data_IF_082312420455
#
_entry.id   IF_082312420455
#
_cell.length_a   1.000
_cell.length_b   1.000
_cell.length_c   1.000
_cell.angle_alpha   90.00
_cell.angle_beta   90.00
_cell.angle_gamma   90.00
#
_symmetry.space_group_name_H-M   'P 1'
#
loop_
_entity.id
_entity.type
_entity.pdbx_description
1 polymer ?
#
# COMPACT_ATOMS: atom_id res chain seq x y z
N UNK A 1 -20.41 5.48 -34.66
CA UNK A 1 -20.12 5.38 -33.16
C UNK A 1 -18.91 5.93 -33.16
N UNK A 2 -17.50 6.26 -33.58
CA UNK A 2 -16.64 6.52 -33.58
C UNK A 2 -16.62 8.42 -33.52
N UNK A 3 -17.06 9.14 -34.53
CA UNK A 3 -17.50 9.97 -34.34
C UNK A 3 -18.37 10.86 -33.27
N UNK A 4 -19.14 10.12 -32.20
CA UNK A 4 -19.39 10.11 -31.37
C UNK A 4 -19.08 10.10 -30.55
N UNK A 5 -17.32 8.94 -29.88
CA UNK A 5 -16.95 8.88 -28.98
C UNK A 5 -15.91 10.32 -29.04
N UNK A 6 -15.07 10.50 -30.41
CA UNK A 6 -14.40 11.92 -30.92
C UNK A 6 -15.22 12.99 -30.53
N UNK A 7 -16.30 13.18 -30.32
CA UNK A 7 -17.27 14.52 -29.81
C UNK A 7 -17.32 14.39 -27.80
N UNK A 8 -16.64 13.15 -27.31
CA UNK A 8 -16.52 13.03 -25.98
C UNK A 8 -17.95 12.20 -25.20
N UNK A 9 -18.41 12.01 -25.93
CA UNK A 9 -19.91 11.47 -25.83
C UNK A 9 -19.57 9.65 -25.51
N UNK A 10 -20.33 8.85 -24.97
CA UNK A 10 -20.20 7.35 -25.17
C UNK A 10 -21.25 6.82 -26.04
N UNK A 11 -20.84 6.14 -27.02
CA UNK A 11 -21.58 5.49 -27.78
C UNK A 11 -22.69 4.50 -26.88
N UNK A 12 -22.11 3.74 -26.15
CA UNK A 12 -23.04 3.44 -25.46
C UNK A 12 -24.02 3.30 -24.64
N UNK A 13 -24.74 2.37 -24.15
CA UNK A 13 -25.38 3.02 -22.64
C UNK A 13 -24.85 3.31 -21.21
N UNK A 14 -25.24 4.50 -21.27
CA UNK A 14 -24.57 5.38 -19.73
C UNK A 14 -24.57 4.04 -18.96
N UNK A 15 -23.47 4.66 -17.95
CA UNK A 15 -23.00 3.70 -16.62
C UNK A 15 -24.29 3.90 -15.90
N UNK A 16 -24.27 3.20 -14.50
CA UNK A 16 -25.03 3.48 -13.60
C UNK A 16 -24.98 4.98 -12.70
N UNK A 17 -26.34 5.41 -12.43
CA UNK A 17 -25.81 6.72 -12.25
C UNK A 17 -25.82 7.67 -13.06
N UNK A 18 -25.89 7.22 -13.92
CA UNK A 18 -26.28 8.43 -15.16
C UNK A 18 -27.06 7.58 -16.57
N UNK A 19 -27.96 8.60 -17.28
CA UNK A 19 -29.13 8.62 -18.08
C UNK A 19 -28.73 8.87 -19.53
N UNK A 20 -28.89 8.37 -20.65
CA UNK A 20 -29.04 8.99 -21.63
C UNK A 20 -30.03 9.87 -21.92
N UNK A 21 -29.89 10.88 -22.30
CA UNK A 21 -31.13 12.16 -22.81
C UNK A 21 -31.09 12.75 -23.97
N UNK A 22 -32.17 12.57 -25.31
CA UNK A 22 -32.04 13.53 -26.09
C UNK A 22 -32.23 14.83 -25.56
N UNK A 23 -31.18 15.64 -25.95
CA UNK A 23 -31.63 17.63 -25.53
C UNK A 23 -32.70 17.84 -26.65
N UNK A 24 -33.14 18.38 -26.81
CA UNK A 24 -33.67 18.89 -28.45
C UNK A 24 -33.25 20.50 -28.67
N UNK A 25 -32.38 20.91 -27.45
CA UNK A 25 -31.99 22.36 -28.11
C UNK A 25 -30.12 22.33 -28.11
N UNK A 26 -29.09 21.62 -28.34
CA UNK A 26 -28.50 21.10 -28.98
C UNK A 26 -28.73 19.79 -30.01
N UNK A 27 -28.21 19.79 -31.04
CA UNK A 27 -28.65 18.92 -31.86
C UNK A 27 -27.97 17.68 -31.81
N UNK A 28 -27.51 17.62 -30.65
CA UNK A 28 -26.81 15.78 -29.97
C UNK A 28 -27.75 15.61 -29.60
N UNK A 29 -28.03 14.04 -30.25
CA UNK A 29 -28.38 12.89 -29.39
C UNK A 29 -27.73 12.29 -28.44
N UNK A 30 -28.47 11.71 -27.18
CA UNK A 30 -27.83 10.87 -26.40
C UNK A 30 -26.70 11.51 -25.37
N UNK A 31 -27.04 12.80 -24.86
CA UNK A 31 -26.54 13.09 -24.01
C UNK A 31 -26.37 12.64 -22.56
N UNK A 32 -25.12 12.54 -21.98
CA UNK A 32 -25.33 11.99 -20.70
C UNK A 32 -25.49 12.93 -19.34
N UNK A 33 -26.42 12.83 -18.68
CA UNK A 33 -26.60 13.51 -17.24
C UNK A 33 -27.33 12.62 -16.18
N UNK A 34 -26.58 12.73 -15.11
CA UNK A 34 -26.73 12.45 -13.62
C UNK A 34 -28.63 11.52 -13.61
N UNK A 35 -28.54 10.35 -12.65
CA UNK A 35 -29.59 10.24 -12.67
C UNK A 35 -30.06 9.83 -11.32
N UNK A 36 -30.55 9.50 -10.68
CA UNK A 36 -31.43 9.38 -9.21
C UNK A 36 -30.01 8.32 -8.23
N UNK A 37 -29.57 7.54 -9.22
CA UNK A 37 -28.54 6.54 -8.52
C UNK A 37 -27.38 7.52 -8.69
N UNK A 38 -27.12 8.38 -9.00
CA UNK A 38 -25.93 9.35 -9.16
C UNK A 38 -24.82 9.55 -7.71
N UNK A 39 -26.05 9.95 -6.63
CA UNK A 39 -25.65 10.12 -5.36
C UNK A 39 -25.16 8.68 -4.66
N UNK A 40 -26.04 7.66 -5.14
CA UNK A 40 -25.79 6.50 -4.00
C UNK A 40 -24.76 5.79 -4.89
N UNK A 41 -24.22 5.76 -6.11
CA UNK A 41 -22.84 5.71 -6.47
C UNK A 41 -21.55 6.18 -6.23
N UNK A 42 -22.02 7.90 -5.81
CA UNK A 42 -20.59 8.15 -5.31
C UNK A 42 -20.63 7.81 -3.87
N UNK A 43 -22.06 7.18 -3.06
CA UNK A 43 -21.89 7.12 -1.59
C UNK A 43 -21.14 5.34 -1.90
N UNK A 44 -21.05 4.26 -2.46
CA UNK A 44 -19.96 3.56 -2.70
C UNK A 44 -18.77 3.53 -2.77
N UNK A 45 -17.84 4.65 -3.75
CA UNK A 45 -17.10 5.26 -3.59
C UNK A 45 -16.29 5.63 -2.08
N UNK A 46 -17.15 6.78 -1.75
CA UNK A 46 -17.01 7.12 -0.60
C UNK A 46 -16.54 5.76 0.72
N UNK A 47 -17.78 5.19 0.38
CA UNK A 47 -17.48 3.73 1.59
C UNK A 47 -16.16 2.84 1.25
N UNK A 48 -15.48 3.03 0.50
CA UNK A 48 -14.25 2.17 -0.49
C UNK A 48 -13.55 2.84 0.37
N UNK A 49 -13.34 4.45 -0.16
CA UNK A 49 -12.38 5.57 0.41
C UNK A 49 -12.17 5.30 2.03
N UNK A 50 -13.53 5.58 2.93
CA UNK A 50 -13.37 5.95 4.36
C UNK A 50 -13.05 4.43 4.98
N UNK A 51 -13.92 3.50 4.69
CA UNK A 51 -14.02 2.48 5.84
C UNK A 51 -13.32 1.02 5.54
N UNK A 52 -12.40 1.03 4.01
CA UNK A 52 -12.00 0.16 4.21
C UNK A 52 -12.75 -1.13 3.80
N UNK A 53 -13.98 -1.05 3.06
CA UNK A 53 -14.84 -1.95 3.30
C UNK A 53 -14.39 -2.79 2.03
N UNK A 54 -14.99 -4.41 2.30
CA UNK A 54 -15.23 -5.58 1.88
C UNK A 54 -15.99 -5.35 0.42
N UNK A 55 -16.10 -5.94 -0.32
CA UNK A 55 -17.41 -6.36 -1.53
C UNK A 55 -18.09 -6.94 -0.97
N UNK A 56 -18.09 -7.83 0.17
CA UNK A 56 -19.48 -8.42 0.35
C UNK A 56 -20.25 -7.17 1.17
N UNK A 57 -19.19 -6.44 2.26
CA UNK A 57 -20.03 -5.00 2.56
C UNK A 57 -20.33 -4.24 1.91
N UNK A 58 -19.95 -4.06 1.01
CA UNK A 58 -20.49 -2.81 0.06
C UNK A 58 -21.90 -3.29 -0.71
N UNK A 59 -21.88 -5.14 -0.83
CA UNK A 59 -23.52 -5.04 -1.44
C UNK A 59 -24.33 -5.21 -0.46
N UNK A 60 -24.03 -5.79 0.45
CA UNK A 60 -25.02 -5.02 2.30
C UNK A 60 -25.31 -4.11 2.37
N UNK A 61 -24.64 -3.06 1.74
CA UNK A 61 -24.76 -1.58 2.15
C UNK A 61 -25.43 -1.20 0.63
N UNK A 62 -24.95 -1.33 -0.37
CA UNK A 62 -26.10 -1.07 -2.00
C UNK A 62 -27.41 -1.46 -1.62
N UNK A 63 -27.92 -2.64 -1.03
CA UNK A 63 -28.62 -3.35 -0.75
C UNK A 63 -29.99 -2.34 -0.52
N UNK A 64 -28.99 -1.92 1.14
CA UNK A 64 -29.65 -0.87 2.45
C UNK A 64 -30.09 0.16 1.78
N UNK A 65 -29.04 0.53 0.97
CA UNK A 65 -29.22 1.67 0.20
C UNK A 65 -30.60 1.70 -0.89
N UNK A 66 -31.14 0.73 -1.11
CA UNK A 66 -31.41 0.61 -1.93
C UNK A 66 -31.19 0.75 -3.66
N UNK A 67 -30.15 0.65 -3.78
CA UNK A 67 -29.51 0.70 -4.86
C UNK A 67 -29.46 -0.26 -6.48
N UNK A 68 -30.13 0.00 -7.24
CA UNK A 68 -30.67 -0.92 -8.23
C UNK A 68 -30.60 -0.04 -9.34
N UNK A 69 -30.83 -1.27 -10.70
CA UNK A 69 -30.97 -1.13 -11.94
C UNK A 69 -31.90 -0.97 -12.49
N UNK A 70 -32.53 -0.57 -13.56
CA UNK A 70 -34.13 -0.86 -14.30
C UNK A 70 -34.12 -1.89 -14.28
N UNK A 71 -33.45 -3.03 -14.92
CA UNK A 71 -33.71 -4.39 -15.02
C UNK A 71 -33.20 -5.62 -13.56
N UNK A 72 -32.81 -5.04 -12.77
CA UNK A 72 -32.53 -5.38 -11.69
C UNK A 72 -32.53 -5.12 -10.29
N UNK A 73 -33.10 -5.79 -9.75
CA UNK A 73 -33.46 -4.83 -8.40
C UNK A 73 -32.43 -5.39 -6.75
N UNK A 74 -31.41 -6.15 -7.34
CA UNK A 74 -30.36 -6.49 -6.05
C UNK A 74 -28.96 -6.53 -6.97
N UNK A 75 -28.56 -5.79 -6.97
CA UNK A 75 -26.80 -5.77 -7.56
C UNK A 75 -26.42 -6.76 -7.11
N UNK A 76 -25.15 -7.64 -7.88
CA UNK A 76 -24.43 -9.12 -7.14
C UNK A 76 -22.83 -7.89 -7.26
N UNK A 77 -21.76 -9.00 -6.44
CA UNK A 77 -21.09 -8.29 -6.01
C UNK A 77 -20.22 -8.21 -7.71
N UNK A 78 -20.47 -8.82 -8.60
CA UNK A 78 -19.34 -8.85 -9.54
C UNK A 78 -19.63 -7.15 -10.63
N UNK A 79 -21.47 -7.54 -10.46
CA UNK A 79 -21.83 -5.46 -10.78
C UNK A 79 -21.12 -4.42 -10.15
N UNK A 80 -21.22 -4.63 -8.84
CA UNK A 80 -20.39 -3.54 -7.70
C UNK A 80 -19.16 -3.43 -8.14
N UNK A 81 -17.89 -4.70 -8.13
CA UNK A 81 -16.88 -4.57 -8.67
C UNK A 81 -16.96 -3.80 -9.92
N UNK A 82 -17.42 -4.41 -11.00
CA UNK A 82 -17.60 -3.27 -12.29
C UNK A 82 -17.81 -1.99 -12.65
N UNK A 83 -19.03 -1.51 -11.49
CA UNK A 83 -18.86 -0.67 -11.35
C UNK A 83 -17.92 0.57 -10.70
N UNK A 84 -17.01 0.05 -9.77
CA UNK A 84 -16.06 0.92 -8.84
C UNK A 84 -14.81 0.50 -9.95
N UNK A 85 -14.43 -0.09 -11.10
CA UNK A 85 -13.84 -0.27 -11.96
C UNK A 85 -13.93 0.16 -13.02
N UNK A 86 -15.03 1.10 -13.49
CA UNK A 86 -15.20 2.08 -14.33
C UNK A 86 -14.77 2.98 -14.63
N UNK A 87 -13.67 3.61 -15.30
CA UNK A 87 -13.22 4.67 -15.59
C UNK A 87 -14.00 5.69 -16.19
N UNK A 88 -14.97 5.51 -16.29
CA UNK A 88 -16.13 6.98 -16.57
C UNK A 88 -16.92 7.44 -15.53
N UNK A 89 -16.72 6.73 -14.55
CA UNK A 89 -16.85 7.73 -13.30
C UNK A 89 -15.79 9.49 -13.00
N UNK A 90 -14.49 9.00 -13.37
CA UNK A 90 -13.89 10.02 -13.26
C UNK A 90 -13.36 10.91 -15.12
N UNK A 91 -14.38 10.43 -15.64
CA UNK A 91 -14.76 11.45 -17.05
C UNK A 91 -13.36 10.96 -18.20
N UNK A 92 -13.17 9.94 -17.43
CA UNK A 92 -12.40 8.88 -19.20
C UNK A 92 -12.86 7.74 -19.47
N UNK A 93 -13.04 7.51 -20.63
CA UNK A 93 -13.39 6.01 -21.18
C UNK A 93 -12.79 5.89 -22.40
N UNK A 94 -12.74 4.28 -22.53
CA UNK A 94 -12.01 3.43 -23.61
C UNK A 94 -12.88 3.12 -24.84
N UNK A 95 -12.85 3.58 -26.30
CA UNK A 95 -13.46 3.15 -27.51
C UNK A 95 -12.44 2.98 -28.31
N UNK A 96 -12.97 1.73 -29.18
CA UNK A 96 -13.98 0.69 -28.91
C UNK A 96 -13.58 -0.12 -27.60
N UNK A 97 -14.31 -0.60 -26.90
CA UNK A 97 -13.66 -1.40 -25.96
C UNK A 97 -12.18 -2.50 -25.53
N UNK A 98 -10.96 -2.16 -25.27
CA UNK A 98 -10.13 -3.14 -25.24
C UNK A 98 -9.23 -2.35 -26.58
N UNK A 99 -9.59 -1.62 -27.23
CA UNK A 99 -8.79 -0.83 -28.05
C UNK A 99 -7.55 0.05 -27.97
N UNK A 100 -7.53 0.05 -26.70
CA UNK A 100 -6.00 1.61 -25.90
C UNK A 100 -6.35 3.16 -26.84
N UNK A 101 -7.66 2.91 -27.30
CA UNK A 101 -7.97 4.49 -27.59
C UNK A 101 -8.95 5.06 -26.50
N UNK A 102 -8.12 5.86 -25.73
CA UNK A 102 -8.49 6.69 -24.49
C UNK A 102 -9.77 8.16 -25.34
N UNK A 103 -10.87 7.84 -24.79
CA UNK A 103 -11.51 9.59 -24.80
C UNK A 103 -11.29 10.41 -23.81
N UNK A 104 -11.42 11.39 -23.69
CA UNK A 104 -12.28 12.57 -22.52
C UNK A 104 -13.64 12.56 -22.79
N UNK A 105 -14.22 12.09 -21.67
CA UNK A 105 -15.94 12.03 -21.35
C UNK A 105 -16.25 13.70 -21.03
N UNK A 106 -17.69 14.26 -22.12
CA UNK A 106 -17.77 15.45 -21.61
C UNK A 106 -18.99 15.67 -20.42
N UNK A 107 -19.02 14.12 -20.07
CA UNK A 107 -20.20 14.06 -19.05
C UNK A 107 -19.66 14.84 -17.64
N UNK A 108 -20.82 14.81 -16.63
CA UNK A 108 -20.20 15.21 -14.78
C UNK A 108 -19.36 14.65 -14.29
N UNK A 109 -18.01 14.69 -14.20
CA UNK A 109 -17.16 12.85 -13.44
C UNK A 109 -17.93 13.61 -11.87
N UNK A 110 -18.15 12.30 -11.74
CA UNK A 110 -18.23 11.57 -10.22
C UNK A 110 -17.22 12.26 -9.14
N UNK A 111 -16.04 11.34 -9.12
CA UNK A 111 -14.90 11.58 -8.35
C UNK A 111 -13.73 11.66 -9.34
N UNK A 112 -12.49 12.05 -8.85
CA UNK A 112 -11.67 12.48 -9.16
C UNK A 112 -10.26 11.21 -9.87
N UNK A 113 -9.66 11.63 -10.83
CA UNK A 113 -8.59 10.65 -10.64
C UNK A 113 -7.68 10.43 -9.36
N UNK A 114 -7.67 10.53 -9.13
CA UNK A 114 -7.08 10.10 -7.74
C UNK A 114 -7.92 9.34 -6.67
N UNK A 115 -9.03 9.55 -6.07
CA UNK A 115 -10.18 9.35 -5.53
C UNK A 115 -10.32 7.67 -6.47
N UNK A 116 -10.00 7.45 -7.66
CA UNK A 116 -10.17 6.31 -8.63
C UNK A 116 -9.10 5.53 -8.58
N UNK A 117 -8.07 5.83 -8.28
CA UNK A 117 -6.61 5.44 -8.31
C UNK A 117 -6.64 4.80 -7.14
N UNK A 118 -6.37 5.65 -5.92
CA UNK A 118 -6.80 5.21 -4.01
C UNK A 118 -7.84 3.81 -4.30
N UNK A 119 -9.27 4.22 -4.86
CA UNK A 119 -10.10 2.75 -4.79
C UNK A 119 -9.64 1.74 -5.63
N UNK A 120 -8.99 1.79 -6.90
CA UNK A 120 -8.35 0.57 -7.34
C UNK A 120 -7.37 0.27 -6.41
N UNK A 121 -6.33 0.90 -5.56
CA UNK A 121 -5.64 0.00 -4.97
C UNK A 121 -6.19 -0.94 -3.75
N UNK A 122 -6.82 -0.48 -3.28
CA UNK A 122 -7.67 -0.61 -2.31
C UNK A 122 -8.49 -1.99 -2.55
N UNK A 123 -9.24 -1.77 -3.63
CA UNK A 123 -9.94 -3.20 -4.47
C UNK A 123 -9.19 -4.73 -4.94
N UNK A 124 -7.80 -3.66 -5.47
CA UNK A 124 -6.59 -4.76 -5.95
C UNK A 124 -6.41 -5.29 -4.66
N UNK A 125 -6.12 -4.85 -3.93
CA UNK A 125 -4.92 -5.47 -2.55
C UNK A 125 -5.67 -6.32 -1.81
N UNK A 126 -7.50 -6.45 -1.96
CA UNK A 126 -7.86 -7.00 -1.45
C UNK A 126 -8.90 -8.91 -2.53
N UNK A 127 -8.81 -8.90 -3.60
CA UNK A 127 -8.65 -9.26 -4.35
C UNK A 127 -7.69 -10.43 -4.50
N UNK A 128 -6.87 -10.29 -4.15
CA UNK A 128 -5.23 -11.18 -3.59
C UNK A 128 -5.52 -11.95 -2.41
N UNK A 129 -6.53 -11.23 -1.50
CA UNK A 129 -7.09 -11.97 0.08
C UNK A 129 -8.15 -12.47 -0.23
N UNK A 130 -7.85 -13.87 -0.57
CA UNK A 130 -8.93 -15.15 -0.73
C UNK A 130 -9.64 -15.03 0.61
N UNK A 131 -10.57 -14.67 0.90
CA UNK A 131 -12.07 -15.44 2.18
C UNK A 131 -11.27 -17.06 2.57
N UNK A 132 -10.19 -17.42 3.68
CA UNK A 132 -10.02 -18.78 3.72
C UNK A 132 -11.26 -19.30 4.71
N UNK A 133 -12.05 -19.90 4.52
CA UNK A 133 -13.08 -20.33 5.62
C UNK A 133 -12.60 -20.89 6.91
N UNK A 134 -10.72 -21.47 6.60
CA UNK A 134 -10.17 -22.23 7.33
C UNK A 134 -8.26 -21.57 7.75
N UNK A 135 -8.46 -20.39 8.78
CA UNK A 135 -7.27 -19.97 8.69
C UNK A 135 -6.36 -20.12 9.51
N UNK A 136 -5.64 -21.15 8.54
CA UNK A 136 -3.94 -21.92 9.63
C UNK A 136 -2.74 -21.02 9.37
N UNK A 137 -2.13 -21.21 10.48
CA UNK A 137 -1.91 -19.81 11.23
C UNK A 137 -0.47 -20.07 10.35
N UNK A 138 0.13 -20.38 9.48
CA UNK A 138 1.28 -19.63 8.29
C UNK A 138 1.23 -20.11 6.86
N UNK A 139 -0.48 -20.44 6.73
CA UNK A 139 -0.78 -20.74 5.14
C UNK A 139 -0.21 -19.83 4.47
N UNK A 140 0.48 -20.22 3.18
CA UNK A 140 0.78 -19.14 2.29
C UNK A 140 2.27 -18.23 2.37
N UNK A 141 2.61 -18.55 3.83
CA UNK A 141 4.06 -18.00 3.80
C UNK A 141 5.27 -18.64 3.28
N UNK A 142 4.95 -20.27 2.83
CA UNK A 142 6.31 -20.89 2.64
C UNK A 142 6.03 -21.77 0.81
N UNK A 143 7.25 -21.86 0.68
CA UNK A 143 7.45 -22.23 -0.72
C UNK A 143 7.76 -24.00 -1.09
N UNK A 144 7.86 -25.17 -1.47
CA UNK A 144 8.36 -26.01 -1.53
C UNK A 144 9.60 -25.66 -2.27
N UNK A 145 11.13 -26.56 -1.92
CA UNK A 145 12.07 -26.22 -2.45
C UNK A 145 12.38 -27.14 -3.54
N UNK A 146 11.79 -28.43 -3.61
CA UNK A 146 11.96 -29.52 -4.18
C UNK A 146 11.09 -28.86 -5.50
N UNK A 147 10.30 -28.44 -5.81
CA UNK A 147 8.86 -27.99 -7.01
C UNK A 147 8.50 -26.79 -7.15
N UNK A 148 9.13 -25.54 -5.90
CA UNK A 148 9.00 -24.34 -6.13
C UNK A 148 7.59 -24.18 -5.49
N UNK A 149 6.46 -25.09 -5.34
CA UNK A 149 4.96 -24.91 -5.26
C UNK A 149 4.99 -24.56 -4.12
N UNK A 150 3.83 -23.50 -3.39
CA UNK A 150 3.10 -23.68 -2.57
C UNK A 150 2.61 -24.31 -1.84
N UNK A 151 3.53 -24.22 -0.46
CA UNK A 151 2.71 -25.00 0.47
C UNK A 151 1.75 -25.06 1.49
N UNK A 152 1.10 -25.91 1.13
CA UNK A 152 -0.53 -25.66 2.04
C UNK A 152 -0.63 -26.19 3.69
N UNK A 153 -1.89 -26.46 4.14
CA UNK A 153 -1.80 -26.96 5.54
C UNK A 153 -2.58 -27.91 5.53
N UNK A 154 -2.75 -29.03 6.45
CA UNK A 154 -4.26 -30.00 6.72
C UNK A 154 -3.66 -30.01 8.37
N UNK A 155 -5.34 -30.03 8.84
CA UNK A 155 -5.68 -30.18 10.18
C UNK A 155 -6.09 -31.52 10.22
N UNK A 156 -5.28 -32.24 11.08
CA UNK A 156 -6.10 -33.57 11.86
C UNK A 156 -6.33 -33.62 13.34
N UNK A 157 -7.64 -33.75 13.18
CA UNK A 157 -7.86 -34.11 14.82
C UNK A 157 -8.00 -35.37 14.98
N UNK A 158 -7.47 -36.03 16.19
CA UNK A 158 -7.56 -37.17 17.05
C UNK A 158 -7.93 -37.44 17.97
N UNK A 159 -9.18 -37.99 18.47
CA UNK A 159 -10.30 -38.60 19.12
C UNK A 159 -9.36 -39.97 20.16
N UNK A 160 -8.73 -39.78 20.82
CA UNK A 160 -8.31 -41.08 21.41
C UNK A 160 -9.20 -42.07 22.46
N UNK A 161 -9.07 -43.06 23.04
CA UNK A 161 -9.49 -43.98 23.62
C UNK A 161 -10.08 -43.52 24.95
N UNK A 162 -9.37 -42.32 25.58
CA UNK A 162 -9.35 -41.99 26.94
C UNK A 162 -10.10 -40.72 26.63
N UNK A 163 -10.95 -40.17 26.16
CA UNK A 163 -11.69 -39.35 25.32
C UNK A 163 -10.89 -38.01 25.12
N UNK A 164 -9.56 -37.69 25.33
CA UNK A 164 -8.63 -36.61 25.05
C UNK A 164 -8.66 -36.65 23.37
N UNK A 165 -9.05 -35.00 23.18
CA UNK A 165 -9.07 -35.03 21.06
C UNK A 165 -8.32 -34.00 21.29
N UNK A 166 -6.64 -34.25 20.19
CA UNK A 166 -5.72 -33.56 19.94
C UNK A 166 -5.69 -33.28 18.74
N UNK A 167 -5.80 -31.85 18.40
CA UNK A 167 -5.30 -31.36 17.20
C UNK A 167 -3.78 -31.19 16.10
N UNK A 168 -3.63 -31.64 15.54
CA UNK A 168 -2.56 -31.37 14.65
C UNK A 168 -2.60 -30.72 13.55
N UNK A 169 -1.58 -29.90 13.42
CA UNK A 169 -1.83 -28.95 11.71
C UNK A 169 -0.35 -29.26 10.96
N UNK A 170 -0.55 -29.72 9.82
CA UNK A 170 0.77 -30.37 9.09
C UNK A 170 0.97 -29.31 7.67
N UNK A 171 1.83 -28.70 7.76
CA UNK A 171 2.45 -27.87 6.61
C UNK A 171 2.93 -28.93 5.57
N UNK A 172 2.24 -28.97 3.89
CA UNK A 172 2.75 -30.17 3.01
C UNK A 172 2.52 -29.11 1.65
N UNK A 173 3.75 -29.46 0.61
CA UNK A 173 3.61 -28.99 -0.46
C UNK A 173 2.07 -29.86 -1.26
N UNK A 174 1.27 -28.58 -1.92
CA UNK A 174 0.31 -28.84 -2.87
C UNK A 174 0.19 -29.88 -3.81
N UNK A 175 1.18 -30.50 -4.35
CA UNK A 175 1.70 -30.89 -5.63
C UNK A 175 0.90 -30.06 -6.90
N UNK A 176 0.54 -29.15 -6.51
CA UNK A 176 0.12 -27.96 -7.85
C UNK A 176 0.95 -27.81 -8.82
N UNK A 177 2.32 -27.77 -8.99
CA UNK A 177 3.32 -27.83 -9.89
C UNK A 177 3.65 -29.09 -10.31
N UNK A 178 4.56 -29.53 -9.35
CA UNK A 178 4.55 -31.04 -9.67
C UNK A 178 3.66 -32.14 -8.62
N UNK A 179 3.53 -33.30 -9.28
CA UNK A 179 2.40 -34.20 -8.82
C UNK A 179 3.00 -35.22 -8.32
N UNK A 180 4.96 -35.65 -8.54
CA UNK A 180 5.04 -36.81 -8.10
C UNK A 180 6.17 -35.65 -6.91
N UNK A 181 5.99 -34.75 -6.41
CA UNK A 181 6.43 -34.06 -5.24
C UNK A 181 6.76 -34.83 -4.14
N UNK A 182 8.17 -34.64 -3.74
CA UNK A 182 8.29 -35.69 -2.67
C UNK A 182 7.85 -35.14 -1.09
N UNK A 183 7.98 -33.76 -0.83
CA UNK A 183 7.54 -32.95 0.10
C UNK A 183 6.19 -32.88 0.92
N UNK A 184 5.58 -33.14 -0.19
CA UNK A 184 4.21 -33.99 0.10
C UNK A 184 4.14 -35.27 1.70
N UNK A 185 4.85 -35.83 1.15
CA UNK A 185 4.78 -36.52 1.93
C UNK A 185 5.64 -36.65 3.12
N UNK A 186 6.12 -35.73 2.94
CA UNK A 186 7.51 -35.43 4.55
C UNK A 186 6.75 -33.89 4.84
N UNK A 187 5.18 -33.75 5.65
CA UNK A 187 4.64 -33.19 6.40
C UNK A 187 5.66 -32.14 7.40
N UNK A 188 5.40 -31.27 7.37
CA UNK A 188 6.47 -30.30 8.85
C UNK A 188 5.08 -29.80 9.53
N UNK A 189 5.16 -30.53 10.84
CA UNK A 189 3.98 -30.54 12.23
C UNK A 189 4.37 -29.05 12.60
N UNK A 190 3.22 -27.65 13.07
CA UNK A 190 3.52 -26.89 13.21
C UNK A 190 4.34 -26.23 14.61
N UNK A 191 4.15 -26.99 15.41
CA UNK A 191 4.71 -26.95 16.36
C UNK A 191 6.68 -27.39 15.95
N UNK A 192 7.04 -28.05 15.28
CA UNK A 192 8.15 -28.47 14.64
C UNK A 192 8.34 -27.34 14.13
N UNK A 193 8.08 -26.63 12.71
CA UNK A 193 8.46 -24.98 12.60
C UNK A 193 8.17 -24.15 13.35
N UNK A 194 7.52 -23.71 14.43
CA UNK A 194 7.46 -23.08 15.86
C UNK A 194 9.40 -23.00 16.28
N UNK A 195 9.39 -24.17 16.57
CA UNK A 195 10.74 -24.48 17.08
C UNK A 195 11.87 -24.50 16.22
N UNK A 196 11.89 -24.77 14.75
CA UNK A 196 12.80 -23.89 14.06
C UNK A 196 13.00 -22.25 14.03
N UNK A 197 12.12 -21.97 13.98
CA UNK A 197 12.23 -20.00 14.36
C UNK A 197 12.67 -19.81 15.39
N UNK A 198 12.21 -20.21 16.36
CA UNK A 198 13.04 -20.41 17.76
C UNK A 198 14.41 -20.33 17.62
N UNK A 199 15.01 -21.84 17.07
CA UNK A 199 16.31 -21.72 17.16
C UNK A 199 17.10 -20.89 16.51
N UNK A 200 15.89 -20.37 15.37
CA UNK A 200 16.68 -19.30 14.34
C UNK A 200 17.27 -17.71 15.14
N UNK A 201 15.59 -17.63 15.97
CA UNK A 201 15.43 -16.09 16.85
C UNK A 201 16.71 -16.08 17.96
N UNK A 202 17.21 -17.50 18.20
CA UNK A 202 17.80 -17.46 19.24
C UNK A 202 18.93 -17.19 18.74
N UNK A 203 19.65 -17.51 17.67
CA UNK A 203 21.23 -17.18 17.15
C UNK A 203 21.11 -15.90 16.75
N UNK A 204 20.14 -15.10 16.56
CA UNK A 204 20.03 -13.65 15.84
C UNK A 204 20.39 -13.13 17.23
N UNK A 205 19.35 -13.55 18.41
CA UNK A 205 19.17 -12.57 19.77
C UNK A 205 20.17 -12.05 20.54
N UNK A 206 20.45 -10.94 20.76
CA UNK A 206 21.08 -9.72 21.03
C UNK A 206 21.55 -9.54 22.40
N UNK A 207 22.15 -10.34 23.44
CA UNK A 207 22.92 -9.89 24.75
C UNK A 207 22.16 -8.25 24.86
N UNK A 208 21.45 -8.14 26.13
CA UNK A 208 21.43 -6.87 26.35
C UNK A 208 22.44 -5.81 26.69
N UNK A 209 22.72 -6.17 27.34
CA UNK A 209 24.39 -5.81 28.03
C UNK A 209 25.37 -5.30 26.53
N UNK A 210 25.18 -6.15 25.32
CA UNK A 210 25.92 -5.43 24.08
C UNK A 210 25.06 -4.90 23.49
N UNK A 211 23.70 -4.67 23.68
CA UNK A 211 22.88 -3.57 23.24
C UNK A 211 23.56 -2.39 23.85
N UNK A 212 23.50 -2.50 24.93
CA UNK A 212 23.07 -1.32 25.48
C UNK A 212 25.09 -0.56 25.76
N UNK A 213 25.79 -1.04 25.56
CA UNK A 213 27.27 -1.17 25.54
C UNK A 213 27.20 -0.54 23.79
N UNK A 214 26.48 -1.22 22.85
CA UNK A 214 26.72 -0.79 21.22
C UNK A 214 26.17 0.85 20.87
N UNK A 215 24.77 0.87 21.98
CA UNK A 215 24.15 2.52 21.68
C UNK A 215 25.14 3.20 22.62
N UNK A 216 25.44 2.93 24.17
CA UNK A 216 26.13 4.52 24.49
C UNK A 216 27.65 4.44 23.25
N UNK A 217 28.33 3.64 22.79
CA UNK A 217 29.22 3.84 21.44
C UNK A 217 28.50 5.01 20.22
N UNK A 218 27.80 4.37 19.86
CA UNK A 218 26.87 4.66 18.50
C UNK A 218 26.93 6.45 19.03
N UNK A 219 26.16 6.40 20.07
CA UNK A 219 25.86 8.12 20.70
C UNK A 219 26.93 8.66 21.20
N UNK A 220 27.81 7.99 21.44
CA UNK A 220 29.46 8.58 21.86
C UNK A 220 29.79 9.42 20.49
N UNK A 221 30.22 8.64 19.86
CA UNK A 221 30.43 9.14 18.16
C UNK A 221 29.77 9.43 17.59
N UNK A 222 28.43 9.69 17.96
CA UNK A 222 27.03 10.95 17.04
C UNK A 222 27.59 11.73 17.89
N UNK A 223 27.73 11.95 19.25
CA UNK A 223 28.14 13.16 20.22
C UNK A 223 29.42 13.77 19.24
N UNK A 224 30.71 13.26 19.23
CA UNK A 224 31.94 13.54 18.45
C UNK A 224 31.27 14.19 17.29
N UNK A 225 30.44 13.64 16.06
CA UNK A 225 30.15 14.27 14.70
C UNK A 225 29.01 15.20 15.16
N UNK A 226 28.27 15.55 16.02
CA UNK A 226 27.37 16.56 16.45
C UNK A 226 27.87 17.92 16.01
N UNK A 227 29.47 18.03 16.49
CA UNK A 227 30.15 19.68 16.73
C UNK A 227 30.29 19.73 14.88
N UNK A 228 30.70 18.47 14.46
CA UNK A 228 31.04 18.76 12.85
C UNK A 228 29.62 19.33 11.72
N UNK A 229 28.49 18.49 12.19
CA UNK A 229 27.21 18.86 11.59
C UNK A 229 26.71 20.23 12.10
N UNK A 230 26.49 20.47 13.40
CA UNK A 230 26.36 21.38 13.94
C UNK A 230 27.04 22.83 13.36
N UNK A 231 28.34 22.77 12.77
CA UNK A 231 29.51 23.82 11.91
C UNK A 231 28.76 23.87 10.51
N UNK A 232 28.30 22.68 10.19
CA UNK A 232 27.89 22.44 8.59
C UNK A 232 26.64 23.29 8.61
N UNK A 233 25.44 22.72 9.39
CA UNK A 233 24.28 24.09 9.67
C UNK A 233 24.07 24.91 9.63
N UNK A 234 24.79 25.60 10.24
CA UNK A 234 25.25 26.89 10.90
C UNK A 234 25.89 27.80 9.35
N UNK A 235 26.96 27.42 8.47
CA UNK A 235 27.27 27.56 7.75
C UNK A 235 25.94 27.66 6.47
N UNK A 236 25.36 26.71 6.58
CA UNK A 236 24.44 26.77 5.49
C UNK A 236 23.09 27.65 5.78
N UNK A 237 22.47 27.82 7.47
CA UNK A 237 21.61 29.04 7.85
C UNK A 237 22.29 30.31 7.28
N UNK A 238 23.64 30.39 7.54
CA UNK A 238 24.76 31.78 7.25
C UNK A 238 24.03 32.09 5.86
N UNK A 239 24.15 31.12 5.09
CA UNK A 239 24.00 31.36 3.40
C UNK A 239 22.14 31.67 3.09
N UNK A 240 21.53 30.73 3.99
CA UNK A 240 19.64 30.87 3.93
C UNK A 240 19.34 32.42 4.28
N UNK A 241 19.95 32.74 5.46
CA UNK A 241 19.87 34.35 6.24
C UNK A 241 20.10 35.36 5.09
N UNK A 242 21.29 35.49 4.14
CA UNK A 242 22.00 36.48 3.37
C UNK A 242 21.33 36.22 2.08
N UNK A 243 20.40 34.85 1.49
CA UNK A 243 19.63 35.05 0.94
C UNK A 243 18.45 36.02 1.01
N UNK A 244 18.49 35.76 2.21
CA UNK A 244 16.79 36.03 2.75
C UNK A 244 17.34 37.71 3.11
N UNK A 245 17.90 38.12 3.25
CA UNK A 245 18.45 39.46 3.12
C UNK A 245 18.45 40.14 1.78
N UNK A 246 19.17 39.67 0.74
CA UNK A 246 19.14 40.08 -0.40
C UNK A 246 18.05 39.75 -1.09
N UNK A 247 16.83 38.54 -0.87
CA UNK A 247 14.93 39.20 -1.20
C UNK A 247 14.90 40.29 -0.93
N UNK A 248 14.58 40.90 0.74
CA UNK A 248 14.01 41.59 1.51
C UNK A 248 14.62 43.00 0.62
N UNK A 249 16.19 43.10 0.07
CA UNK A 249 16.63 44.42 -0.13
C UNK A 249 16.10 44.52 -1.59
N UNK A 250 15.94 43.29 -2.50
CA UNK A 250 15.22 43.49 -3.58
C UNK A 250 14.11 44.30 -3.93
N UNK A 251 13.17 43.40 -2.63
CA UNK A 251 11.56 44.13 -2.23
C UNK A 251 11.93 45.62 -2.46
N UNK A 252 12.68 46.11 -1.38
CA UNK A 252 12.86 47.74 -0.95
C UNK A 252 13.22 48.46 -2.49
N UNK A 253 14.46 48.14 -2.72
CA UNK A 253 14.21 48.55 -4.68
C UNK A 253 13.31 48.48 -5.52
N UNK A 254 12.76 47.75 -5.32
CA UNK A 254 11.42 47.51 -5.96
C UNK A 254 10.78 48.64 -5.74
N UNK A 255 10.14 48.72 -4.72
CA UNK A 255 9.47 49.56 -4.18
C UNK A 255 9.62 51.11 -4.45
N UNK A 256 11.29 51.08 -4.27
CA UNK A 256 11.58 52.66 -4.86
C UNK A 256 12.15 52.78 -6.27
N UNK A 257 11.13 52.15 -6.97
CA UNK A 257 11.31 52.05 -8.26
C UNK A 257 12.84 51.56 -8.78
N UNK A 258 13.87 51.61 -8.06
CA UNK A 258 15.41 51.60 -8.67
C UNK A 258 15.70 50.37 -9.40
N UNK A 259 14.48 49.60 -9.29
CA UNK A 259 14.96 48.10 -10.72
C UNK A 259 13.42 47.74 -11.27
N UNK A 260 13.27 47.30 -12.31
CA UNK A 260 12.30 46.83 -13.48
C UNK A 260 11.84 46.02 -12.50
N UNK A 261 10.73 45.63 -13.51
CA UNK A 261 10.22 43.98 -13.06
C UNK A 261 10.32 42.85 -13.08
N UNK A 262 11.06 42.80 -14.59
CA UNK A 262 11.84 41.85 -15.19
C UNK A 262 13.38 41.47 -14.43
N UNK A 263 13.79 42.56 -14.34
CA UNK A 263 15.08 42.92 -13.25
C UNK A 263 14.72 42.22 -11.94
N UNK A 264 14.19 42.08 -10.93
CA UNK A 264 13.35 42.24 -9.78
C UNK A 264 13.43 40.60 -9.96
N UNK A 265 12.50 40.16 -10.86
CA UNK A 265 11.87 38.79 -11.39
C UNK A 265 13.13 38.06 -11.01
N UNK A 266 14.20 38.11 -12.65
CA UNK A 266 15.32 37.60 -12.32
C UNK A 266 16.50 36.97 -11.51
N UNK A 267 16.34 38.47 -10.78
CA UNK A 267 17.06 38.62 -8.97
C UNK A 267 16.47 37.74 -8.29
N UNK A 268 15.22 38.15 -7.89
CA UNK A 268 14.64 37.04 -7.04
C UNK A 268 14.68 35.67 -6.95
N UNK A 269 14.28 35.25 -8.37
CA UNK A 269 14.55 33.76 -8.80
C UNK A 269 15.97 32.81 -8.23
N UNK A 270 17.13 33.84 -8.57
CA UNK A 270 18.33 33.65 -8.36
C UNK A 270 18.50 33.19 -6.67
N UNK A 271 18.08 34.57 -5.92
CA UNK A 271 18.14 34.38 -4.81
C UNK A 271 16.89 33.40 -3.76
N UNK A 272 15.62 32.88 -4.43
CA UNK A 272 14.83 31.68 -4.29
C UNK A 272 15.79 30.58 -4.24
N UNK A 273 16.19 30.22 -5.15
CA UNK A 273 16.99 29.23 -5.31
C UNK A 273 18.22 28.71 -4.51
N UNK A 274 18.92 29.83 -4.07
CA UNK A 274 19.96 30.08 -3.24
C UNK A 274 19.48 29.32 -2.05
N UNK A 275 18.26 30.20 -0.93
CA UNK A 275 17.82 29.64 -0.02
C UNK A 275 16.84 28.40 0.17
N UNK A 276 16.33 28.26 -1.42
CA UNK A 276 16.08 26.43 -1.39
C UNK A 276 17.05 25.52 -1.12
N UNK A 277 18.20 25.70 -1.95
CA UNK A 277 18.96 24.65 -1.46
C UNK A 277 19.93 24.94 0.09
N UNK A 278 20.19 26.07 0.54
CA UNK A 278 20.53 25.89 1.51
C UNK A 278 19.57 25.16 2.81
N UNK A 279 18.55 25.44 2.31
CA UNK A 279 17.00 24.52 3.47
C UNK A 279 17.42 23.15 3.16
N UNK A 280 17.45 22.59 1.51
CA UNK A 280 17.47 21.27 1.85
C UNK A 280 18.46 20.54 1.54
N UNK A 281 19.58 21.58 2.00
CA UNK A 281 21.08 20.86 2.62
C UNK A 281 20.90 20.48 4.18
N UNK A 282 20.54 21.88 5.06
CA UNK A 282 19.80 21.43 6.52
C UNK A 282 19.00 20.56 6.51
N UNK A 283 18.22 20.32 6.14
CA UNK A 283 17.29 19.23 6.36
C UNK A 283 17.34 17.77 5.97
N UNK A 284 18.30 17.90 5.02
CA UNK A 284 19.26 16.76 4.21
C UNK A 284 20.32 16.19 5.62
N UNK A 285 20.70 17.20 6.32
CA UNK A 285 21.84 16.75 7.43
C UNK A 285 21.33 16.44 8.92
N UNK A 286 19.87 17.11 9.21
CA UNK A 286 19.25 16.87 10.16
C UNK A 286 18.28 15.72 10.02
N UNK A 287 17.80 15.21 8.94
CA UNK A 287 17.08 14.32 8.89
C UNK A 287 17.90 12.81 8.54
N UNK A 288 18.46 12.61 7.39
CA UNK A 288 19.80 11.46 7.87
C UNK A 288 20.19 11.06 9.11
N UNK A 289 20.35 11.93 9.71
CA UNK A 289 20.74 11.26 11.33
C UNK A 289 19.85 11.03 12.14
N UNK A 290 18.50 11.69 11.97
CA UNK A 290 17.27 10.91 13.05
C UNK A 290 16.89 9.91 12.26
N UNK A 291 17.04 9.70 10.77
CA UNK A 291 16.42 8.14 10.59
C UNK A 291 17.56 7.35 10.36
N UNK A 292 18.59 7.58 10.38
CA UNK A 292 19.98 6.84 11.29
C UNK A 292 19.81 5.95 12.27
N UNK A 293 19.56 6.72 13.07
CA UNK A 293 18.71 6.51 14.78
C UNK A 293 17.59 5.49 14.76
N UNK A 294 16.74 5.93 14.24
CA UNK A 294 15.44 5.33 13.96
C UNK A 294 15.37 4.23 13.48
N UNK A 295 16.17 3.68 12.65
CA UNK A 295 16.84 2.56 12.35
C UNK A 295 17.53 1.65 13.24
N UNK A 296 18.38 1.86 13.77
CA UNK A 296 19.56 1.71 14.53
C UNK A 296 18.83 1.11 15.99
N UNK A 297 17.73 1.87 16.26
CA UNK A 297 16.74 1.52 17.34
C UNK A 297 16.03 0.52 16.82
N UNK A 298 15.24 0.60 15.60
CA UNK A 298 14.46 -0.41 15.05
C UNK A 298 15.08 -1.97 15.13
N UNK A 299 16.33 -1.91 14.38
CA UNK A 299 16.76 -3.28 14.27
C UNK A 299 17.38 -3.62 15.50
N UNK A 300 17.68 -3.13 16.31
CA UNK A 300 18.39 -3.49 17.59
C UNK A 300 17.08 -4.10 18.50
N UNK A 301 16.34 -3.31 19.02
CA UNK A 301 15.00 -3.35 19.34
C UNK A 301 14.27 -4.86 18.85
N UNK A 302 13.98 -5.30 17.84
CA UNK A 302 13.90 -6.43 16.67
C UNK A 302 14.66 -7.57 17.49
N UNK A 303 16.04 -7.24 17.13
CA UNK A 303 17.32 -8.59 17.94
C UNK A 303 16.74 -8.63 19.21
N UNK A 304 16.53 -7.84 20.34
CA UNK A 304 16.58 -8.16 21.75
C UNK A 304 15.27 -8.79 22.01
N UNK A 305 14.02 -8.01 21.55
CA UNK A 305 12.56 -8.46 21.77
C UNK A 305 11.30 -9.51 20.71
N UNK A 306 12.22 -9.88 19.91
CA UNK A 306 11.73 -10.60 18.58
C UNK A 306 11.07 -11.79 19.42
N UNK A 307 12.05 -12.77 20.09
CA UNK A 307 11.85 -14.14 21.05
C UNK A 307 10.93 -13.58 22.23
N UNK A 308 10.87 -13.10 22.85
CA UNK A 308 9.53 -13.18 24.04
C UNK A 308 7.94 -12.56 22.95
N UNK A 309 8.31 -11.68 21.81
CA UNK A 309 7.40 -11.47 20.77
C UNK A 309 6.42 -12.38 19.94
N UNK A 310 7.33 -13.67 19.52
CA UNK A 310 7.28 -14.77 18.91
C UNK A 310 6.30 -15.45 20.24
N UNK A 311 6.94 -15.92 20.87
CA UNK A 311 6.69 -16.58 22.18
C UNK A 311 5.00 -16.40 22.96
N UNK A 312 5.00 -14.82 22.42
CA UNK A 312 3.85 -14.35 23.47
C UNK A 312 2.57 -13.37 23.12
N UNK A 313 3.07 -13.38 21.05
CA UNK A 313 2.47 -12.30 19.98
C UNK A 313 1.48 -13.04 19.71
N UNK A 314 0.38 -12.55 18.97
CA UNK A 314 -0.45 -12.76 18.33
C UNK A 314 0.11 -13.52 17.29
N UNK A 315 -1.05 -14.01 16.35
CA UNK A 315 -0.52 -14.80 14.87
C UNK A 315 -0.05 -14.06 14.00
N UNK A 316 -0.74 -13.16 13.88
CA UNK A 316 -0.78 -11.98 12.96
C UNK A 316 0.66 -11.34 13.22
N UNK A 317 1.19 -11.24 14.16
CA UNK A 317 2.56 -11.00 15.15
C UNK A 317 3.84 -11.49 14.66
N UNK A 318 3.05 -12.91 15.10
CA UNK A 318 3.89 -14.03 14.59
C UNK A 318 4.47 -14.04 12.74
N UNK A 319 3.64 -13.81 12.49
CA UNK A 319 3.31 -14.16 10.96
C UNK A 319 4.65 -13.11 10.39
N UNK A 320 4.30 -11.61 10.99
CA UNK A 320 5.17 -10.46 10.80
C UNK A 320 6.39 -10.37 11.01
N UNK A 321 7.01 -11.15 12.12
CA UNK A 321 8.39 -11.49 12.31
C UNK A 321 9.04 -12.55 11.70
N UNK A 322 7.85 -13.85 11.20
CA UNK A 322 8.84 -14.07 10.04
C UNK A 322 9.07 -13.87 8.85
N UNK A 323 7.90 -12.37 8.21
CA UNK A 323 7.93 -12.53 6.96
C UNK A 323 9.34 -10.93 7.10
N UNK A 324 9.73 -10.39 8.34
CA UNK A 324 11.06 -9.58 8.75
C UNK A 324 11.87 -10.58 8.84
N UNK A 325 12.32 -11.22 9.12
CA UNK A 325 13.14 -11.92 9.50
C UNK A 325 13.68 -12.78 8.25
N UNK A 326 13.46 -12.90 7.19
CA UNK A 326 14.08 -12.65 5.96
C UNK A 326 13.01 -13.27 4.72
N UNK A 327 14.21 -13.59 3.46
CA UNK A 327 12.76 -13.33 2.27
C UNK A 327 13.36 -14.98 1.74
N UNK A 328 12.25 -15.60 1.15
CA UNK A 328 12.24 -17.32 0.48
C UNK A 328 12.53 -18.16 1.33
N UNK A 329 11.12 -18.40 2.17
CA UNK A 329 11.14 -19.50 3.02
C UNK A 329 10.64 -20.77 2.21
N UNK A 330 11.07 -21.46 2.45
CA UNK A 330 11.43 -23.02 2.03
C UNK A 330 11.23 -24.08 2.90
N UNK A 331 10.40 -25.00 2.32
CA UNK A 331 10.63 -26.34 3.18
C UNK A 331 11.25 -26.84 2.27
N UNK A 332 12.21 -28.16 2.95
CA UNK A 332 13.01 -28.90 2.52
C UNK A 332 12.95 -30.18 3.62
N UNK A 333 12.10 -31.34 3.16
CA UNK A 333 12.68 -32.65 4.18
C UNK A 333 11.84 -31.98 5.64
N UNK A 334 11.25 -31.65 5.80
CA UNK A 334 10.54 -30.93 7.40
C UNK A 334 11.86 -29.50 7.74
N UNK A 335 12.81 -29.52 7.23
CA UNK A 335 13.26 -28.26 7.41
C UNK A 335 12.90 -27.14 6.97
N UNK A 336 12.99 -25.88 7.39
CA UNK A 336 12.58 -24.47 7.32
C UNK A 336 13.99 -23.86 6.70
N UNK A 337 14.39 -23.73 5.30
CA UNK A 337 15.29 -22.85 5.28
C UNK A 337 14.61 -21.59 4.78
N UNK A 338 15.57 -20.43 4.99
CA UNK A 338 14.76 -19.10 4.96
C UNK A 338 16.36 -18.31 4.45
N UNK A 339 16.26 -17.27 3.93
CA UNK A 339 17.08 -16.47 3.54
C UNK A 339 17.11 -15.00 4.53
N UNK A 340 18.16 -15.31 5.64
CA UNK A 340 18.14 -13.95 6.09
C UNK A 340 18.45 -12.27 5.53
N UNK A 341 17.68 -11.51 6.15
CA UNK A 341 17.71 -10.22 5.20
C UNK A 341 18.85 -9.41 5.49
#
# INVERSE_FOLDING_TARGET
MVAKANRGWLPNKAPLGYVNIIDKKVSEKNIIKPDSNFKLVRRLFDLVLTENATLEKLELEAKKMGLSTKTVQRLGISTIHRILANSFYYGKYEWPEGSGEWHKGNHKPMITIEEYERAQEIITRKTKARFIKHDINYRGLMTCKFCGGAITASRIIKHQKNGNVHEYTYYHCGKKVDKSCIQRSRPLKENEFENQILGILDKIQIPQDIYDWAMAEIKQENGLAKKTREVAILAHRKNYDKATEKIHGLIDMRADNDITKEEYAQRRKKAEKKKDFAELMINRIEGNNKIFFEKIDEVFNFATNVKTKFEKGTIAERKEIILNLGSNLQICDKKLMILLI
#
